data_IF_734199894105
#
_entry.id   IF_734199894105
#
_cell.length_a   1.000
_cell.length_b   1.000
_cell.length_c   1.000
_cell.angle_alpha   90.00
_cell.angle_beta   90.00
_cell.angle_gamma   90.00
#
_symmetry.space_group_name_H-M   'P 1'
#
loop_
_entity.id
_entity.type
_entity.pdbx_description
1 polymer ?
#
# COMPACT_ATOMS: atom_id res chain seq x y z
N UNK A 1 13.31 20.10 -6.92
CA UNK A 1 11.71 19.96 -6.16
C UNK A 1 12.06 20.05 -4.61
N UNK A 2 10.50 20.86 -4.11
CA UNK A 2 10.83 21.21 -2.70
C UNK A 2 11.00 19.60 -1.93
N UNK A 3 11.66 19.79 -0.93
CA UNK A 3 12.10 18.81 -0.02
C UNK A 3 11.03 18.18 0.79
N UNK A 4 10.70 16.90 0.26
CA UNK A 4 9.73 16.05 1.32
C UNK A 4 8.65 15.54 0.38
N UNK A 5 8.53 16.20 -1.05
CA UNK A 5 7.40 15.71 -1.90
C UNK A 5 7.74 14.04 -2.00
N UNK A 6 8.94 13.51 -2.20
CA UNK A 6 9.57 12.23 -2.64
C UNK A 6 9.12 11.05 -1.64
N UNK A 7 8.96 11.66 -0.02
CA UNK A 7 8.06 10.81 0.44
C UNK A 7 6.84 10.83 0.79
N UNK A 8 6.02 11.89 0.59
CA UNK A 8 4.59 12.43 0.36
C UNK A 8 3.94 10.90 -0.47
N UNK A 9 2.77 10.18 0.64
CA UNK A 9 2.23 9.03 -0.01
C UNK A 9 0.47 9.44 -0.40
N UNK A 10 0.07 10.34 0.81
CA UNK A 10 -1.14 10.73 0.64
C UNK A 10 -1.63 12.37 0.03
N UNK A 11 -1.56 12.16 -1.11
CA UNK A 11 -1.70 13.25 -1.77
C UNK A 11 -3.41 13.52 -1.78
N UNK A 12 -3.88 15.18 -1.61
CA UNK A 12 -5.13 15.15 -1.80
C UNK A 12 -6.44 14.37 -2.62
N UNK A 13 -5.78 13.95 -3.95
CA UNK A 13 -6.31 13.03 -4.53
C UNK A 13 -7.08 11.43 -4.37
N UNK A 14 -5.76 10.61 -3.48
CA UNK A 14 -5.78 10.22 -3.02
C UNK A 14 -7.07 10.01 -1.69
N UNK A 15 -7.01 11.03 -0.97
CA UNK A 15 -8.06 11.43 -0.29
C UNK A 15 -9.42 11.84 -0.56
N UNK A 16 -9.35 12.07 -1.93
CA UNK A 16 -10.75 11.98 -2.45
C UNK A 16 -11.74 10.57 -2.64
N UNK A 17 -10.75 9.46 -3.31
CA UNK A 17 -10.83 8.49 -3.57
C UNK A 17 -11.52 7.87 -2.67
N UNK A 18 -10.55 8.06 -1.55
CA UNK A 18 -11.10 7.24 0.11
C UNK A 18 -12.21 7.25 0.55
N UNK A 19 -12.67 8.67 0.22
CA UNK A 19 -13.87 9.29 1.01
C UNK A 19 -15.27 9.04 -0.27
N UNK A 20 -14.71 8.81 -1.45
CA UNK A 20 -15.92 8.52 -2.63
C UNK A 20 -16.14 7.66 -2.49
N UNK A 21 -15.18 6.45 -2.71
CA UNK A 21 -15.32 4.64 -2.64
C UNK A 21 -15.24 4.26 -1.34
N UNK A 22 -14.98 4.50 0.14
CA UNK A 22 -14.98 3.69 1.11
C UNK A 22 -16.76 3.49 1.44
N UNK A 23 -17.25 2.46 1.58
CA UNK A 23 -18.42 2.01 2.24
C UNK A 23 -18.18 0.95 3.07
N UNK A 24 -18.55 1.30 4.37
CA UNK A 24 -17.93 0.07 5.41
C UNK A 24 -19.08 -1.59 5.11
N UNK A 25 -19.60 -1.62 4.16
CA UNK A 25 -20.21 -2.93 3.49
C UNK A 25 -19.50 -3.36 3.12
N UNK A 26 -18.47 -2.92 1.98
CA UNK A 26 -17.52 -3.44 1.04
C UNK A 26 -16.90 -4.95 2.00
N UNK A 27 -16.57 -5.79 0.81
CA UNK A 27 -15.98 -6.90 0.91
C UNK A 27 -14.37 -6.64 1.21
N UNK A 28 -13.40 -7.59 1.75
CA UNK A 28 -11.94 -7.35 2.03
C UNK A 28 -11.45 -7.54 0.38
N UNK A 29 -11.76 -8.44 -0.41
CA UNK A 29 -11.79 -8.39 -1.90
C UNK A 29 -12.05 -7.24 -3.02
N UNK A 30 -12.90 -6.35 -2.51
CA UNK A 30 -13.02 -4.56 -2.75
C UNK A 30 -12.36 -3.88 -1.97
N UNK A 31 -12.02 -4.08 -1.25
CA UNK A 31 -11.07 -3.05 -0.38
C UNK A 31 -9.61 -3.06 -1.21
N UNK A 32 -9.31 -4.24 -1.79
CA UNK A 32 -8.15 -4.33 -2.86
C UNK A 32 -8.56 -3.44 -3.95
N UNK A 33 -9.60 -3.41 -4.44
CA UNK A 33 -9.64 -2.58 -5.74
C UNK A 33 -9.71 -1.34 -5.50
N UNK A 34 -10.25 -0.75 -4.35
CA UNK A 34 -9.74 0.62 -3.96
C UNK A 34 -8.33 0.81 -3.67
N UNK A 35 -7.64 -0.78 -3.33
CA UNK A 35 -5.82 -0.37 -3.11
C UNK A 35 -5.19 -0.19 -4.84
N UNK A 36 -5.83 -0.76 -5.45
CA UNK A 36 -5.63 -0.58 -6.74
C UNK A 36 -5.55 0.63 -7.25
N UNK A 37 -6.80 1.38 -7.12
CA UNK A 37 -6.91 2.41 -7.95
C UNK A 37 -6.51 3.82 -7.26
N UNK A 38 -5.70 3.77 -5.85
CA UNK A 38 -5.24 4.62 -4.86
C UNK A 38 -3.37 4.34 -5.74
N UNK A 39 -3.09 3.03 -5.66
CA UNK A 39 -1.47 3.07 -6.55
C UNK A 39 -1.79 3.55 -7.59
N UNK A 40 -3.04 3.22 -8.66
CA UNK A 40 -2.73 3.20 -10.09
C UNK A 40 -3.03 5.27 -9.77
N UNK A 41 -3.63 6.25 -9.02
CA UNK A 41 -3.72 7.34 -9.00
C UNK A 41 -2.15 7.86 -8.29
N UNK A 42 -1.61 7.08 -7.10
CA UNK A 42 -0.33 7.53 -6.79
C UNK A 42 0.85 7.48 -8.01
N UNK A 43 0.74 6.62 -8.57
CA UNK A 43 1.70 6.03 -9.69
C UNK A 43 1.17 7.29 -11.24
N UNK A 44 0.09 7.51 -11.08
CA UNK A 44 0.00 9.01 -12.13
C UNK A 44 0.38 10.10 -11.34
N UNK A 45 0.21 10.20 -10.56
CA UNK A 45 0.80 11.81 -9.61
C UNK A 45 2.28 12.09 -9.38
N UNK A 46 2.73 10.85 -9.23
CA UNK A 46 4.25 10.29 -9.25
C UNK A 46 4.99 11.28 -10.83
N UNK A 47 4.57 9.99 -11.61
CA UNK A 47 4.61 11.17 -13.39
C UNK A 47 4.73 12.11 -13.64
N UNK A 48 3.52 12.37 -13.40
CA UNK A 48 3.04 14.11 -13.73
C UNK A 48 4.14 14.83 -12.71
N UNK A 49 4.46 14.95 -11.43
CA UNK A 49 5.21 15.36 -10.95
C UNK A 49 6.81 15.10 -10.75
N UNK A 50 6.96 14.07 -12.26
CA UNK A 50 8.37 13.84 -12.03
C UNK A 50 9.13 13.20 -10.83
N UNK A 51 8.31 12.96 -9.84
CA UNK A 51 9.22 12.48 -8.66
C UNK A 51 9.90 11.11 -8.79
N UNK A 52 11.19 11.50 -8.28
CA UNK A 52 11.88 10.34 -8.29
C UNK A 52 11.87 9.27 -6.95
N UNK A 53 12.02 8.05 -7.00
CA UNK A 53 12.33 7.45 -5.89
C UNK A 53 13.74 7.24 -4.98
N UNK A 54 13.27 7.25 -3.70
CA UNK A 54 14.60 7.82 -3.00
C UNK A 54 16.05 6.69 -3.32
N UNK A 55 17.15 7.94 -3.18
CA UNK A 55 18.32 6.96 -3.15
C UNK A 55 18.60 5.83 -1.71
N UNK A 56 19.00 4.70 -2.47
CA UNK A 56 19.40 3.64 -1.06
C UNK A 56 20.94 3.44 -1.42
N UNK A 57 21.51 2.77 -0.44
CA UNK A 57 22.88 2.44 -0.37
C UNK A 57 22.98 0.86 -0.25
N UNK A 58 23.18 0.14 -1.27
CA UNK A 58 23.75 -0.60 -1.67
C UNK A 58 24.84 -1.76 -1.25
N UNK A 59 24.89 -2.12 -0.20
CA UNK A 59 25.68 -2.84 0.28
C UNK A 59 27.31 -3.65 -0.80
N UNK A 60 26.13 -4.37 -1.04
CA UNK A 60 26.78 -5.72 -2.15
C UNK A 60 27.94 -4.92 -3.78
N UNK A 61 27.37 -4.17 -4.10
CA UNK A 61 27.81 -3.73 -5.13
C UNK A 61 28.46 -1.93 -4.88
N UNK A 62 28.48 -1.79 -3.33
CA UNK A 62 29.01 0.20 -3.15
C UNK A 62 28.76 0.72 -3.74
N UNK A 63 27.36 1.00 -4.10
CA UNK A 63 26.91 2.10 -5.16
C UNK A 63 25.53 2.34 -4.44
N UNK A 64 25.30 4.01 -4.37
CA UNK A 64 23.99 4.46 -4.21
C UNK A 64 22.41 3.83 -5.79
N UNK A 65 21.11 3.55 -5.68
CA UNK A 65 20.53 2.97 -6.47
C UNK A 65 19.48 4.00 -6.08
N UNK A 66 18.89 3.89 -7.28
CA UNK A 66 16.86 3.95 -6.69
C UNK A 66 16.49 3.55 -6.12
N UNK A 67 16.00 3.16 -5.27
CA UNK A 67 14.83 2.22 -4.39
C UNK A 67 13.49 2.42 -5.60
N UNK A 68 12.85 1.62 -5.56
CA UNK A 68 11.33 1.13 -5.74
C UNK A 68 10.45 2.08 -4.99
N UNK A 69 9.46 2.80 -5.60
CA UNK A 69 8.59 3.02 -4.61
C UNK A 69 7.59 2.31 -4.20
N UNK A 70 7.11 3.21 -2.84
CA UNK A 70 6.30 2.09 -2.14
C UNK A 70 4.70 2.01 -2.75
N UNK A 71 3.97 1.38 -2.54
CA UNK A 71 2.97 1.04 -3.06
C UNK A 71 2.26 1.30 -1.77
N UNK A 72 0.75 1.47 -1.65
CA UNK A 72 -0.25 1.55 -1.06
C UNK A 72 -0.72 -0.14 -0.44
N UNK A 73 -0.70 -0.66 0.48
CA UNK A 73 -1.13 -1.76 1.09
C UNK A 73 -2.34 -1.29 1.93
N UNK A 74 -3.35 -2.67 1.85
CA UNK A 74 -4.41 -2.93 2.68
C UNK A 74 -4.43 -2.37 3.65
N UNK A 75 -3.57 -2.40 4.67
CA UNK A 75 -3.23 -1.74 5.72
C UNK A 75 -3.11 -0.53 6.20
N UNK A 76 -2.41 -0.14 5.31
CA UNK A 76 -2.27 1.19 5.23
C UNK A 76 -3.28 2.38 4.75
N UNK A 77 -4.20 1.73 3.63
CA UNK A 77 -5.26 2.21 3.07
C UNK A 77 -6.05 2.27 4.58
N UNK A 78 -6.08 1.46 5.34
CA UNK A 78 -7.07 1.08 6.60
C UNK A 78 -6.13 2.52 7.83
N UNK A 79 -5.18 2.12 8.58
CA UNK A 79 -4.44 3.69 8.39
C UNK A 79 -4.89 5.11 7.96
N UNK A 80 -5.31 5.19 6.92
CA UNK A 80 -5.14 6.36 6.31
C UNK A 80 -7.02 6.31 6.03
N UNK A 81 -7.99 5.79 6.48
CA UNK A 81 -8.91 6.06 6.68
C UNK A 81 -9.58 6.37 7.83
N UNK A 82 -8.91 5.80 9.07
CA UNK A 82 -9.13 6.74 10.48
C UNK A 82 -8.09 7.91 10.72
N UNK A 83 -7.03 7.89 9.83
CA UNK A 83 -6.11 9.29 9.80
C UNK A 83 -7.51 10.47 9.43
N UNK A 84 -7.97 10.11 8.18
CA UNK A 84 -8.54 11.42 7.79
C UNK A 84 -10.35 11.24 8.16
N UNK A 85 -10.35 10.67 8.99
CA UNK A 85 -11.76 10.52 9.73
C UNK A 85 -12.67 9.66 8.98
N UNK A 86 -12.56 8.79 8.39
CA UNK A 86 -13.20 8.71 6.80
C UNK A 86 -13.82 7.32 7.68
N UNK A 87 -13.52 6.45 8.74
CA UNK A 87 -13.91 5.56 9.82
C UNK A 87 -13.48 5.68 11.04
N UNK A 88 -14.60 5.68 12.22
CA UNK A 88 -13.72 5.30 13.48
C UNK A 88 -13.44 4.28 14.04
N UNK A 89 -12.49 4.76 15.16
CA UNK A 89 -12.21 3.48 15.45
C UNK A 89 -12.34 2.46 16.10
N UNK A 90 -13.41 2.15 16.07
CA UNK A 90 -14.15 0.66 16.45
C UNK A 90 -14.24 -0.12 15.17
N UNK A 91 -14.91 0.62 14.00
CA UNK A 91 -14.77 0.03 12.75
C UNK A 91 -13.01 -0.76 12.62
N UNK A 92 -12.14 0.60 12.43
CA UNK A 92 -10.81 0.54 12.26
C UNK A 92 -10.07 -0.73 12.86
N UNK A 93 -10.55 -1.05 14.08
CA UNK A 93 -9.88 -2.47 14.79
C UNK A 93 -10.78 -3.47 14.05
N UNK A 94 -12.26 -3.69 13.63
CA UNK A 94 -12.49 -4.22 13.41
C UNK A 94 -12.20 -4.79 11.51
N UNK A 95 -12.01 -3.46 10.90
CA UNK A 95 -11.19 -4.46 9.34
C UNK A 95 -9.59 -4.70 9.82
N UNK A 96 -8.93 -4.16 10.49
CA UNK A 96 -7.55 -5.03 10.95
C UNK A 96 -7.88 -6.35 11.64
N UNK A 97 -9.02 -6.74 12.13
CA UNK A 97 -9.37 -7.66 12.92
C UNK A 97 -9.32 -8.91 11.69
N UNK A 98 -10.44 -8.16 10.60
CA UNK A 98 -11.34 -8.91 9.74
C UNK A 98 -10.07 -9.40 8.57
N UNK A 99 -9.19 -8.54 8.14
CA UNK A 99 -7.48 -8.37 7.57
C UNK A 99 -6.96 -9.43 8.04
N UNK A 100 -6.89 -9.58 9.38
CA UNK A 100 -6.00 -10.69 9.94
C UNK A 100 -6.63 -12.10 9.56
N UNK A 101 -7.95 -12.76 9.76
CA UNK A 101 -8.45 -13.72 9.85
C UNK A 101 -8.59 -13.96 7.77
N UNK A 102 -8.87 -12.53 7.08
CA UNK A 102 -8.52 -13.42 5.84
C UNK A 102 -7.80 -13.79 5.06
N UNK A 103 -6.43 -12.67 5.60
CA UNK A 103 -5.43 -12.59 5.02
C UNK A 103 -4.26 -14.56 5.02
N UNK A 104 -5.19 -15.30 6.54
CA UNK A 104 -4.93 -16.28 7.12
C UNK A 104 -5.48 -17.60 6.09
N UNK A 105 -6.82 -17.09 5.92
CA UNK A 105 -7.61 -18.20 5.30
C UNK A 105 -7.31 -18.01 3.71
N UNK A 106 -7.20 -17.12 2.78
CA UNK A 106 -6.84 -16.83 1.66
C UNK A 106 -5.28 -16.83 1.31
N UNK A 107 -4.41 -17.13 2.38
CA UNK A 107 -2.77 -17.30 2.30
C UNK A 107 -2.15 -16.30 1.55
N UNK A 108 -2.80 -14.98 1.93
CA UNK A 108 -2.12 -13.62 1.09
C UNK A 108 -1.53 -12.82 1.41
N UNK A 109 -0.68 -11.85 1.07
CA UNK A 109 -0.12 -10.52 2.01
C UNK A 109 -1.03 -9.84 1.90
N UNK A 110 0.06 -8.66 2.43
CA UNK A 110 -0.47 -7.19 2.26
C UNK A 110 -0.95 -6.53 1.19
N UNK A 111 -0.82 -6.56 -0.08
CA UNK A 111 -0.90 -6.74 -1.33
C UNK A 111 -1.66 -7.79 -2.28
N UNK A 112 -2.42 -8.57 -1.44
CA UNK A 112 -3.26 -9.34 -2.28
C UNK A 112 -2.66 -10.43 -3.11
N UNK A 113 -1.47 -10.62 -3.07
CA UNK A 113 -0.84 -11.29 -3.37
C UNK A 113 -0.64 -12.76 -2.66
N UNK A 114 -0.50 -13.86 -3.48
CA UNK A 114 -0.54 -15.36 -2.72
C UNK A 114 0.31 -15.52 -2.05
N UNK A 115 0.92 -15.85 -0.63
CA UNK A 115 2.35 -16.06 0.28
C UNK A 115 2.49 -17.55 -0.77
N UNK A 116 3.06 -17.62 -1.45
CA UNK A 116 3.67 -19.12 -1.94
C UNK A 116 4.91 -19.33 -1.25
N UNK A 117 4.88 -20.19 -0.34
CA UNK A 117 5.62 -21.03 0.39
C UNK A 117 7.06 -20.69 -0.32
N UNK A 118 7.75 -19.50 0.87
CA UNK A 118 9.58 -19.15 0.09
C UNK A 118 10.49 -20.56 0.78
N UNK A 119 9.77 -21.92 0.44
CA UNK A 119 10.43 -22.85 0.68
C UNK A 119 10.55 -24.05 -1.24
N UNK A 120 10.85 -22.86 -1.87
CA UNK A 120 11.32 -23.38 -3.20
C UNK A 120 12.66 -23.03 -3.67
N UNK A 121 13.86 -22.58 -3.22
CA UNK A 121 14.83 -22.02 -3.88
C UNK A 121 15.84 -21.87 -2.79
N UNK A 122 15.98 -23.36 -2.37
CA UNK A 122 18.03 -23.99 -2.18
C UNK A 122 17.99 -25.30 -2.62
N UNK A 123 18.30 -25.18 -3.92
CA UNK A 123 18.67 -26.33 -4.20
C UNK A 123 19.51 -25.80 -5.76
N UNK A 124 20.87 -26.24 -5.62
CA UNK A 124 22.07 -25.71 -6.89
C UNK A 124 22.26 -24.91 -7.41
N UNK A 125 23.24 -23.82 -7.74
CA UNK A 125 25.15 -24.89 -7.51
C UNK A 125 26.00 -24.02 -6.58
#
# INVERSE_FOLDING_TARGET
>A
MPAGQAHNTWFPELKDILKERWNSKLTIEQHFDIVNDLNNKLTQIRKDLNIQPPMMWCPNCQKRHRSKFTDISITAMYYALKRFEVCGNDEFNKLLSEWKKYSKSENIDIYGKSKTDKSITKNND
#
